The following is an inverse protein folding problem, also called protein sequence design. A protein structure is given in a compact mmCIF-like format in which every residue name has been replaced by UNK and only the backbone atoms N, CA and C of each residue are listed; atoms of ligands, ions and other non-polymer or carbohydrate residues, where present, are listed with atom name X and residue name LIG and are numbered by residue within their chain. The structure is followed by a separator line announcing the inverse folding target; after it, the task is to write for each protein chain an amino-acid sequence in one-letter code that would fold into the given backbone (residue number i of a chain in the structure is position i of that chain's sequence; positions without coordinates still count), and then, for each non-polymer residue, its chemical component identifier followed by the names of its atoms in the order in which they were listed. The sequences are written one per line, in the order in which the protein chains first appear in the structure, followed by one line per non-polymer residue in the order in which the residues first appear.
data_IF_410597190907
#
_entry.id   IF_410597190907
#
_cell.length_a   1.000
_cell.length_b   1.000
_cell.length_c   1.000
_cell.angle_alpha   90.00
_cell.angle_beta   90.00
_cell.angle_gamma   90.00
#
_symmetry.space_group_name_H-M   'P 1'
#
loop_
_entity.id
_entity.type
_entity.pdbx_description
1 polymer ?
#
# COMPACT_ATOMS: atom_id res chain seq x y z
N UNK A 1 -26.59 19.51 -14.45
CA UNK A 1 -27.38 19.38 -13.11
C UNK A 1 -28.77 18.71 -14.08
N UNK A 2 -28.43 17.42 -13.80
CA UNK A 2 -29.48 16.14 -14.68
C UNK A 2 -30.54 15.60 -13.33
N UNK A 3 -31.55 16.53 -13.72
CA UNK A 3 -32.92 15.87 -12.96
C UNK A 3 -32.90 14.62 -12.68
N UNK A 4 -32.94 13.71 -11.20
CA UNK A 4 -33.04 12.78 -10.81
C UNK A 4 -34.16 12.82 -9.59
N UNK A 5 -35.49 13.07 -10.17
CA UNK A 5 -36.14 12.82 -8.76
C UNK A 5 -38.13 12.56 -9.51
N UNK A 6 -38.09 11.06 -9.96
CA UNK A 6 -39.15 11.14 -9.97
C UNK A 6 -39.31 9.46 -10.48
N UNK A 7 -38.96 8.40 -9.61
CA UNK A 7 -38.89 7.25 -9.94
C UNK A 7 -38.78 6.53 -8.41
N UNK A 8 -39.67 5.60 -8.86
CA UNK A 8 -40.33 4.81 -7.82
C UNK A 8 -38.73 3.92 -7.14
N UNK A 9 -38.69 3.74 -5.78
CA UNK A 9 -37.48 2.90 -5.41
C UNK A 9 -37.47 1.76 -5.84
N UNK A 10 -38.65 0.92 -6.21
CA UNK A 10 -38.62 -0.15 -7.14
C UNK A 10 -37.56 -0.42 -8.65
N UNK A 11 -38.22 0.75 -9.03
CA UNK A 11 -37.23 1.24 -10.80
C UNK A 11 -35.80 1.46 -10.45
N UNK A 12 -35.76 2.33 -8.92
CA UNK A 12 -34.25 2.64 -8.93
C UNK A 12 -33.34 1.17 -8.09
N UNK A 13 -33.79 0.60 -7.91
CA UNK A 13 -33.55 -1.02 -7.65
C UNK A 13 -32.95 -1.70 -9.02
N UNK A 14 -33.78 -1.93 -9.30
CA UNK A 14 -33.63 -2.44 -10.96
C UNK A 14 -32.59 -2.01 -11.98
N UNK A 15 -32.82 -0.84 -11.82
CA UNK A 15 -31.88 0.15 -12.64
C UNK A 15 -30.00 0.25 -11.67
N UNK A 16 -30.17 -0.68 -10.37
CA UNK A 16 -28.96 -0.61 -10.39
C UNK A 16 -27.99 -1.99 -10.66
N UNK A 17 -29.61 -3.36 -10.11
CA UNK A 17 -29.53 -4.65 -10.86
C UNK A 17 -28.73 -4.55 -12.04
N UNK A 18 -29.44 -4.40 -12.74
CA UNK A 18 -29.41 -4.31 -14.14
C UNK A 18 -27.94 -3.47 -14.72
N UNK A 19 -27.74 -2.85 -13.98
CA UNK A 19 -26.26 -2.02 -13.86
C UNK A 19 -25.05 -3.19 -13.67
N UNK A 20 -25.14 -3.67 -12.00
CA UNK A 20 -24.45 -4.41 -11.69
C UNK A 20 -24.49 -6.02 -12.45
N UNK A 21 -24.98 -6.66 -13.29
CA UNK A 21 -25.16 -7.28 -13.98
C UNK A 21 -25.05 -7.28 -15.13
N UNK A 22 -24.63 -6.03 -15.88
CA UNK A 22 -24.37 -5.72 -17.58
C UNK A 22 -23.00 -6.12 -17.92
N UNK A 23 -23.33 -6.94 -18.54
CA UNK A 23 -22.01 -7.86 -19.13
C UNK A 23 -21.11 -7.21 -19.52
N UNK A 24 -21.54 -6.26 -20.76
CA UNK A 24 -21.34 -5.05 -21.84
C UNK A 24 -20.06 -4.26 -20.32
N UNK A 25 -20.34 -4.68 -19.87
CA UNK A 25 -19.73 -3.20 -18.60
C UNK A 25 -18.79 -4.02 -18.39
N UNK A 26 -17.20 -3.97 -18.51
CA UNK A 26 -15.79 -4.55 -18.22
C UNK A 26 -15.64 -3.71 -17.16
N UNK A 27 -15.30 -4.27 -15.99
CA UNK A 27 -15.05 -3.98 -14.71
C UNK A 27 -13.60 -3.39 -14.90
N UNK A 28 -12.25 -4.59 -15.40
CA UNK A 28 -11.20 -3.83 -15.53
C UNK A 28 -11.31 -2.38 -16.35
N UNK A 29 -11.42 -2.44 -17.11
CA UNK A 29 -11.89 -1.42 -17.93
C UNK A 29 -12.26 -0.28 -17.41
N UNK A 30 -13.54 0.03 -16.54
CA UNK A 30 -13.90 0.91 -15.85
C UNK A 30 -13.28 1.23 -14.79
N UNK A 31 -12.13 0.56 -14.03
CA UNK A 31 -11.39 1.01 -12.65
C UNK A 31 -10.21 2.05 -13.56
N UNK A 32 -9.74 0.87 -15.04
CA UNK A 32 -8.59 1.49 -15.60
C UNK A 32 -8.60 3.21 -15.79
N UNK A 33 -10.01 3.85 -16.68
CA UNK A 33 -10.66 4.64 -16.92
C UNK A 33 -10.79 5.48 -15.66
N UNK A 34 -11.11 5.32 -14.49
CA UNK A 34 -11.21 5.71 -13.23
C UNK A 34 -9.60 5.99 -12.79
N UNK A 35 -8.75 5.09 -12.97
CA UNK A 35 -7.19 5.58 -12.32
C UNK A 35 -6.68 6.53 -13.36
N UNK A 36 -6.91 6.26 -14.53
CA UNK A 36 -6.17 7.43 -15.84
C UNK A 36 -6.94 8.77 -15.17
N UNK A 37 -8.10 9.06 -15.26
CA UNK A 37 -8.75 9.94 -14.89
C UNK A 37 -8.55 10.72 -14.02
N UNK A 38 -8.50 10.26 -12.65
CA UNK A 38 -7.92 10.77 -11.42
C UNK A 38 -6.85 10.94 -11.11
N UNK A 39 -6.08 10.39 -12.01
CA UNK A 39 -4.13 10.55 -12.05
C UNK A 39 -3.69 11.23 -13.13
N UNK A 40 -4.51 11.89 -14.08
CA UNK A 40 -4.06 12.12 -15.00
C UNK A 40 -3.40 13.53 -14.95
N UNK A 41 -3.73 14.51 -14.05
CA UNK A 41 -2.93 15.73 -13.88
C UNK A 41 -1.71 15.97 -12.51
N UNK A 42 -1.80 14.62 -11.91
CA UNK A 42 -0.95 14.12 -10.91
C UNK A 42 0.78 13.46 -11.25
N UNK A 43 1.50 14.26 -10.98
CA UNK A 43 2.70 14.20 -10.78
C UNK A 43 3.43 13.19 -9.85
N UNK A 44 3.30 13.17 -8.98
CA UNK A 44 3.60 11.90 -7.43
C UNK A 44 2.29 11.75 -6.77
N UNK A 45 1.65 10.24 -6.67
CA UNK A 45 0.64 9.93 -5.72
C UNK A 45 1.40 9.05 -4.67
N UNK A 46 0.92 9.44 -3.58
CA UNK A 46 0.95 8.07 -2.40
C UNK A 46 -0.17 7.27 -2.77
N UNK A 47 0.31 6.14 -2.72
CA UNK A 47 -1.31 4.87 -3.09
C UNK A 47 -1.02 4.56 -1.34
N UNK A 48 -2.37 4.27 -1.29
CA UNK A 48 -2.41 3.11 0.22
C UNK A 48 -3.08 2.33 -0.43
N UNK A 49 -2.24 0.78 -0.01
CA UNK A 49 -2.70 -0.51 -0.30
C UNK A 49 -3.27 -1.18 1.51
N UNK A 50 -4.48 -1.06 1.51
CA UNK A 50 -5.23 -1.59 2.40
C UNK A 50 -5.86 -3.08 2.19
N UNK A 51 -5.46 -4.07 3.19
CA UNK A 51 -6.55 -5.09 3.26
C UNK A 51 -7.90 -4.91 4.16
N UNK A 52 -9.30 -4.95 4.38
CA UNK A 52 -10.22 -5.26 4.63
C UNK A 52 -10.63 -6.14 4.72
N UNK A 53 -11.18 -7.10 5.60
CA UNK A 53 -11.75 -8.41 6.10
C UNK A 53 -13.18 -7.90 6.50
N UNK A 54 -13.90 -8.56 6.10
CA UNK A 54 -15.31 -8.04 6.52
C UNK A 54 -15.69 -9.46 7.27
N UNK A 55 -16.19 -9.10 9.06
CA UNK A 55 -15.93 -10.56 9.72
C UNK A 55 -16.60 -11.46 8.79
N UNK A 56 -17.67 -10.84 8.36
CA UNK A 56 -19.16 -12.12 8.38
C UNK A 56 -18.87 -12.33 6.68
N UNK A 57 -18.14 -11.62 6.11
CA UNK A 57 -17.89 -12.17 4.19
C UNK A 57 -17.20 -13.12 4.10
N UNK A 58 -17.17 -13.53 2.86
CA UNK A 58 -16.37 -14.46 2.74
C UNK A 58 -15.57 -14.16 1.72
N UNK A 59 -15.09 -12.96 1.27
CA UNK A 59 -14.55 -11.99 0.17
C UNK A 59 -13.64 -10.91 1.09
N UNK A 60 -13.00 -10.66 1.35
CA UNK A 60 -11.79 -9.78 2.10
C UNK A 60 -11.57 -9.08 0.68
N UNK A 61 -11.37 -7.76 1.26
CA UNK A 61 -10.75 -6.76 -0.07
C UNK A 61 -9.83 -6.13 0.40
N UNK A 62 -8.72 -6.14 -0.91
CA UNK A 62 -7.81 -4.90 -1.43
C UNK A 62 -8.01 -4.01 -2.16
N UNK A 63 -7.66 -2.90 -1.38
CA UNK A 63 -8.34 -1.53 -1.99
C UNK A 63 -6.51 -1.02 -2.51
N UNK A 64 -6.87 -0.26 -3.40
CA UNK A 64 -5.66 1.08 -3.16
C UNK A 64 -6.60 2.10 -3.62
N UNK A 65 -6.00 3.25 -2.70
CA UNK A 65 -6.22 5.08 -2.32
C UNK A 65 -5.20 5.49 -3.43
N UNK A 66 -5.74 6.82 -3.85
CA UNK A 66 -4.66 7.78 -3.91
C UNK A 66 -5.04 9.09 -2.84
N UNK A 67 -4.16 9.13 -1.95
CA UNK A 67 -3.61 10.39 -1.60
C UNK A 67 -4.08 11.58 -2.81
N UNK A 68 -4.64 12.34 -2.55
CA UNK A 68 -4.93 13.20 -3.47
C UNK A 68 -6.09 14.61 -2.84
N UNK A 69 -4.96 15.96 -3.13
CA UNK A 69 -5.32 17.02 -2.26
C UNK A 69 -6.04 16.42 -0.84
N UNK A 70 -5.58 15.76 0.30
CA UNK A 70 -5.67 16.23 1.13
C UNK A 70 -6.66 14.83 1.47
N UNK A 71 -7.14 14.06 0.44
CA UNK A 71 -8.17 12.96 0.24
C UNK A 71 -7.97 11.48 0.17
N UNK A 72 -8.69 10.51 0.65
CA UNK A 72 -8.41 9.06 -0.10
C UNK A 72 -9.15 8.71 -1.04
N UNK A 73 -8.82 9.14 -2.04
CA UNK A 73 -9.72 8.86 -3.32
C UNK A 73 -9.05 7.51 -3.92
N UNK A 74 -10.68 6.47 -3.77
CA UNK A 74 -10.38 5.07 -3.94
C UNK A 74 -10.29 4.71 -5.50
N UNK A 75 -8.85 4.12 -5.68
CA UNK A 75 -8.94 3.85 -7.42
C UNK A 75 -8.94 2.73 -7.47
N UNK A 76 -9.16 1.82 -7.08
CA UNK A 76 -10.32 0.72 -7.19
C UNK A 76 -10.03 -0.73 -6.17
N UNK A 77 -10.31 -1.43 -6.21
CA UNK A 77 -10.21 -2.53 -5.50
C UNK A 77 -10.20 -4.09 -6.23
N UNK A 78 -9.76 -5.00 -5.33
CA UNK A 78 -10.14 -6.56 -5.73
C UNK A 78 -10.62 -6.74 -4.36
N UNK A 79 -11.92 -7.91 -4.71
CA UNK A 79 -12.32 -9.34 -3.71
C UNK A 79 -12.02 -10.70 -4.42
N UNK A 80 -11.20 -11.22 -2.83
CA UNK A 80 -10.41 -12.55 -3.30
C UNK A 80 -11.33 -13.47 -2.21
N UNK A 81 -11.93 -14.52 -2.37
CA UNK A 81 -12.36 -15.60 -1.58
C UNK A 81 -11.09 -15.96 -0.75
N UNK A 82 -11.88 -15.56 1.23
CA UNK A 82 -10.72 -16.02 1.98
C UNK A 82 -10.23 -17.31 2.15
N UNK A 83 -10.95 -18.48 1.92
CA UNK A 83 -10.35 -19.92 1.13
C UNK A 83 -9.00 -19.84 0.52
N UNK A 84 -9.04 -19.02 -0.93
CA UNK A 84 -7.93 -18.41 -1.97
C UNK A 84 -7.17 -17.55 -1.21
N UNK A 85 -7.19 -16.64 0.17
CA UNK A 85 -5.86 -16.39 0.27
C UNK A 85 -4.55 -17.15 1.16
N UNK A 86 -4.81 -17.85 1.62
CA UNK A 86 -4.30 -18.69 2.61
C UNK A 86 -2.68 -18.92 1.78
N UNK A 87 -1.25 -18.51 2.10
CA UNK A 87 -0.48 -18.11 1.61
C UNK A 87 -0.37 -17.21 0.23
N UNK A 88 -1.21 -16.31 0.00
CA UNK A 88 -1.51 -16.23 -1.52
C UNK A 88 -1.31 -14.23 -1.47
N UNK A 89 -1.67 -14.20 -0.56
CA UNK A 89 -2.22 -12.37 -0.62
C UNK A 89 -0.83 -11.20 -0.85
N UNK A 90 0.57 -12.52 -0.67
CA UNK A 90 1.68 -11.19 -1.20
C UNK A 90 1.64 -11.32 -2.36
N UNK A 91 1.57 -12.50 -3.28
CA UNK A 91 1.44 -12.73 -4.78
C UNK A 91 0.10 -11.78 -5.33
N UNK A 92 -0.90 -11.80 -4.66
CA UNK A 92 -2.45 -11.23 -5.35
C UNK A 92 -1.58 -9.48 -4.96
N UNK A 93 -1.01 -9.31 -3.72
CA UNK A 93 -0.83 -7.40 -3.89
C UNK A 93 0.24 -7.13 -4.92
N UNK A 94 1.08 -8.29 -4.99
CA UNK A 94 2.24 -7.83 -6.21
C UNK A 94 1.68 -7.97 -7.71
N UNK A 95 0.51 -8.69 -7.70
CA UNK A 95 -0.55 -8.87 -9.20
C UNK A 95 -1.05 -7.23 -8.99
N UNK A 96 -1.84 -6.80 -7.98
CA UNK A 96 -2.76 -5.74 -7.95
C UNK A 96 -2.02 -4.65 -8.62
N UNK A 97 -0.74 -4.48 -7.77
CA UNK A 97 0.46 -3.75 -7.87
C UNK A 97 0.30 -3.53 -9.74
N UNK A 98 0.99 -4.83 -10.36
CA UNK A 98 1.19 -4.53 -11.76
C UNK A 98 -0.07 -4.51 -12.34
N UNK A 99 -1.08 -4.46 -12.10
CA UNK A 99 -2.21 -4.56 -13.23
C UNK A 99 -2.68 -2.83 -12.69
N UNK A 100 -2.82 -2.35 -11.42
CA UNK A 100 -3.19 -0.60 -11.64
C UNK A 100 -1.53 -0.04 -12.31
N UNK A 101 -0.66 -0.34 -12.28
CA UNK A 101 0.60 0.29 -13.09
C UNK A 101 0.13 0.52 -14.60
N UNK A 102 -0.39 -0.57 -14.96
CA UNK A 102 -0.58 -0.57 -16.47
C UNK A 102 -1.43 1.05 -16.77
N UNK A 103 -2.32 1.14 -15.51
CA UNK A 103 -3.54 2.68 -16.12
C UNK A 103 -3.08 3.54 -15.37
N UNK A 104 -1.46 3.52 -14.76
CA UNK A 104 -1.06 4.71 -13.83
C UNK A 104 -0.86 5.69 -15.19
N UNK A 105 -0.50 7.03 -15.14
CA UNK A 105 0.11 7.76 -16.10
C UNK A 105 1.43 7.71 -16.33
N UNK A 106 2.25 7.56 -17.39
CA UNK A 106 3.53 7.47 -17.28
C UNK A 106 4.14 8.86 -16.64
N UNK A 107 3.42 10.16 -16.40
CA UNK A 107 3.94 10.87 -15.69
C UNK A 107 3.81 11.30 -14.24
N UNK A 108 3.19 10.04 -13.85
CA UNK A 108 2.70 10.25 -12.61
C UNK A 108 3.78 9.06 -11.81
N UNK A 109 4.43 9.32 -11.13
CA UNK A 109 5.36 8.61 -10.26
C UNK A 109 4.21 8.17 -8.92
N UNK A 110 4.18 6.39 -8.55
CA UNK A 110 3.62 6.14 -7.74
C UNK A 110 4.36 5.76 -6.47
N UNK A 111 3.98 6.06 -5.32
CA UNK A 111 4.50 6.00 -3.85
C UNK A 111 4.03 4.77 -3.36
N UNK A 112 3.81 3.89 -2.60
CA UNK A 112 3.37 2.77 -1.94
C UNK A 112 3.38 3.08 -0.49
N UNK A 113 2.18 3.37 0.35
CA UNK A 113 2.41 3.19 1.52
C UNK A 113 1.37 1.62 1.85
N UNK A 114 2.35 0.97 2.93
CA UNK A 114 1.41 0.01 3.07
C UNK A 114 1.89 -0.86 4.32
N UNK A 115 1.12 -1.22 4.95
CA UNK A 115 0.99 -2.10 6.77
C UNK A 115 2.31 -3.28 6.63
N UNK A 116 2.07 -3.56 7.84
CA UNK A 116 3.05 -4.66 8.08
C UNK A 116 2.48 -5.90 7.41
N UNK A 117 1.36 -6.43 7.12
CA UNK A 117 0.73 -7.52 6.35
C UNK A 117 1.73 -7.81 4.91
N UNK A 118 2.20 -6.57 3.99
CA UNK A 118 2.92 -6.27 2.56
C UNK A 118 4.15 -6.38 2.92
N UNK A 119 5.35 -6.52 4.06
CA UNK A 119 6.26 -5.94 4.71
C UNK A 119 7.22 -6.96 3.90
N UNK A 120 7.04 -7.74 2.78
CA UNK A 120 8.01 -8.96 1.95
C UNK A 120 8.44 -8.45 0.81
N UNK A 121 10.35 -9.19 0.54
CA UNK A 121 10.93 -8.59 0.02
C UNK A 121 10.72 -8.67 -1.39
N UNK A 122 9.42 -9.75 -1.51
CA UNK A 122 9.27 -9.95 -2.72
C UNK A 122 8.10 -8.98 -3.61
N UNK A 123 7.79 -7.80 -2.56
CA UNK A 123 6.61 -6.86 -2.97
C UNK A 123 7.65 -5.69 -3.23
N UNK A 124 8.44 -5.84 -2.48
CA UNK A 124 9.99 -4.94 -2.58
C UNK A 124 10.62 -4.65 -3.89
N UNK A 125 10.70 -5.75 -4.78
CA UNK A 125 11.40 -5.89 -5.54
C UNK A 125 10.38 -5.83 -6.79
N UNK A 126 8.77 -6.46 -6.53
CA UNK A 126 8.10 -6.00 -7.84
C UNK A 126 7.81 -4.33 -8.16
N UNK A 127 7.74 -3.83 -6.31
CA UNK A 127 8.11 -2.60 -6.71
C UNK A 127 8.81 -2.29 -7.47
N UNK A 128 10.18 -1.98 -7.12
CA UNK A 128 11.08 -2.14 -8.36
C UNK A 128 10.99 -2.44 -9.85
N UNK A 129 10.64 -3.21 -10.06
CA UNK A 129 10.33 -3.68 -11.43
C UNK A 129 9.44 -2.84 -11.56
N UNK A 130 8.52 -2.00 -11.18
CA UNK A 130 7.33 -0.63 -11.72
C UNK A 130 7.78 0.04 -12.03
N UNK A 131 9.24 0.49 -11.23
CA UNK A 131 9.38 2.02 -10.48
C UNK A 131 9.07 2.36 -9.88
N UNK A 132 8.19 1.73 -8.76
CA UNK A 132 7.58 2.69 -8.29
C UNK A 132 8.12 2.79 -6.71
N UNK A 133 8.35 3.34 -5.73
CA UNK A 133 8.52 3.50 -4.79
C UNK A 133 7.61 3.29 -3.55
N UNK A 134 8.36 3.16 -2.12
CA UNK A 134 7.48 3.19 -1.10
C UNK A 134 7.89 3.07 0.05
N UNK A 135 7.08 3.33 1.17
CA UNK A 135 6.75 3.27 2.77
C UNK A 135 5.89 2.48 3.39
N UNK A 136 7.13 1.51 3.53
CA UNK A 136 6.01 0.20 3.96
C UNK A 136 6.18 -0.12 5.80
N UNK A 137 5.33 -0.14 6.47
CA UNK A 137 5.58 -0.65 7.47
C UNK A 137 5.35 -1.91 7.83
N UNK A 138 6.80 -2.33 8.82
CA UNK A 138 6.79 -3.89 9.15
C UNK A 138 7.21 -3.98 10.78
N UNK A 139 7.07 -5.69 11.04
CA UNK A 139 6.85 -5.98 12.42
C UNK A 139 8.39 -5.68 13.11
N UNK A 140 8.70 -5.24 14.14
CA UNK A 140 9.96 -4.77 15.00
C UNK A 140 10.55 -6.33 14.71
N UNK A 141 10.18 -7.55 15.00
CA UNK A 141 11.00 -9.12 15.50
C UNK A 141 11.95 -9.49 13.93
N UNK A 142 11.59 -8.51 12.84
CA UNK A 142 12.24 -8.63 11.37
C UNK A 142 13.65 -8.30 11.48
N UNK A 143 14.63 -9.44 11.23
CA UNK A 143 16.12 -9.09 11.23
C UNK A 143 16.34 -8.05 10.05
N UNK A 144 17.77 -7.14 10.27
CA UNK A 144 17.85 -6.57 9.47
C UNK A 144 19.51 -6.48 10.13
N UNK A 145 20.23 -6.32 8.52
CA UNK A 145 21.93 -5.92 8.92
C UNK A 145 21.73 -4.62 8.79
N UNK A 146 22.62 -4.31 9.37
CA UNK A 146 23.22 -2.75 9.63
C UNK A 146 24.25 -2.82 10.92
N UNK A 147 25.28 -2.02 9.45
CA UNK A 147 26.65 -1.90 9.70
C UNK A 147 27.55 -3.43 10.12
N UNK A 148 27.27 -4.08 9.17
CA UNK A 148 28.03 -5.74 9.18
C UNK A 148 27.09 -6.75 10.14
N UNK A 149 26.26 -6.11 11.16
CA UNK A 149 25.72 -7.26 12.27
C UNK A 149 24.35 -7.04 11.58
N UNK A 150 23.54 -8.84 12.10
CA UNK A 150 22.17 -8.34 12.03
C UNK A 150 21.79 -8.64 13.23
N UNK A 151 20.97 -7.71 13.39
CA UNK A 151 20.06 -7.64 14.33
C UNK A 151 18.55 -7.60 14.51
N UNK A 152 17.39 -7.68 15.10
CA UNK A 152 16.14 -7.71 15.16
C UNK A 152 15.65 -6.04 15.07
N UNK A 153 14.90 -5.42 14.08
CA UNK A 153 14.35 -4.47 14.35
C UNK A 153 14.48 -3.87 15.96
N UNK A 154 13.41 -4.36 16.23
CA UNK A 154 12.90 -4.01 17.84
C UNK A 154 14.22 -3.38 18.75
N UNK A 155 15.85 -4.46 18.63
CA UNK A 155 16.75 -3.59 19.12
C UNK A 155 17.23 -2.43 18.84
N UNK A 156 16.71 -2.04 17.93
CA UNK A 156 16.89 -0.05 17.38
C UNK A 156 15.96 0.56 18.33
N UNK A 157 14.64 -0.03 18.22
CA UNK A 157 13.85 0.94 19.28
C UNK A 157 14.38 0.70 20.80
N UNK A 158 14.65 2.51 20.99
CA UNK A 158 15.32 2.59 22.35
C UNK A 158 14.35 2.21 23.30
N UNK A 159 13.86 2.07 24.79
CA UNK A 159 13.15 1.79 25.27
C UNK A 159 12.31 3.71 25.98
N UNK A 160 13.19 4.63 26.31
CA UNK A 160 12.57 5.59 26.26
C UNK A 160 12.11 6.19 24.98
N UNK A 161 10.72 7.08 25.17
CA UNK A 161 10.13 7.83 24.22
C UNK A 161 10.61 9.61 24.31
N UNK A 162 10.80 10.33 23.22
CA UNK A 162 11.04 9.79 21.80
C UNK A 162 11.51 9.06 21.58
N UNK A 163 11.32 8.40 20.19
CA UNK A 163 12.67 7.52 19.40
C UNK A 163 12.33 8.10 18.23
N UNK A 164 13.56 8.55 17.33
CA UNK A 164 13.33 8.45 16.10
C UNK A 164 15.06 8.20 15.96
N UNK A 165 15.11 7.11 14.83
CA UNK A 165 16.56 5.87 14.77
C UNK A 165 16.74 6.26 12.99
N UNK A 166 17.13 7.13 12.36
CA UNK A 166 17.85 6.67 10.89
C UNK A 166 18.47 5.56 10.38
N UNK A 167 18.30 4.49 10.07
CA UNK A 167 19.08 3.53 9.27
C UNK A 167 19.29 3.59 7.55
N UNK A 168 20.00 4.28 7.34
CA UNK A 168 20.21 5.14 5.94
C UNK A 168 20.35 3.81 5.20
N UNK A 169 21.31 2.91 5.14
CA UNK A 169 21.59 1.48 4.40
C UNK A 169 21.45 0.29 5.45
N UNK A 170 20.64 -0.66 5.44
CA UNK A 170 20.74 -1.60 5.52
C UNK A 170 20.07 -3.07 5.23
N UNK A 171 20.34 -4.43 4.82
CA UNK A 171 19.66 -5.30 4.67
C UNK A 171 18.73 -5.76 5.42
N UNK A 172 17.28 -5.57 4.82
CA UNK A 172 16.37 -6.05 5.12
C UNK A 172 15.88 -7.57 5.13
N UNK A 173 15.39 -8.26 5.97
CA UNK A 173 14.96 -9.71 5.40
C UNK A 173 15.78 -10.79 5.66
N UNK A 174 16.00 -12.04 5.89
CA UNK A 174 16.74 -12.65 5.67
C UNK A 174 18.12 -13.40 6.91
N UNK A 175 18.21 -13.24 7.48
CA UNK A 175 19.07 -13.47 8.74
C UNK A 175 19.75 -14.91 8.14
N UNK A 176 19.12 -15.60 7.40
CA UNK A 176 19.47 -17.16 7.03
C UNK A 176 19.31 -17.67 5.33
N UNK A 177 18.97 -16.27 4.75
CA UNK A 177 18.27 -16.72 3.17
C UNK A 177 19.39 -15.18 2.40
N UNK A 178 19.92 -15.50 1.31
CA UNK A 178 20.68 -14.52 0.59
C UNK A 178 19.98 -13.65 -0.17
N UNK A 179 18.36 -13.81 0.07
CA UNK A 179 17.52 -12.80 -0.17
C UNK A 179 17.29 -11.27 -0.35
N UNK A 180 18.52 -10.82 1.08
CA UNK A 180 17.74 -9.67 1.60
C UNK A 180 17.91 -8.39 1.36
N UNK A 181 16.97 -7.41 1.08
CA UNK A 181 16.88 -6.44 0.68
C UNK A 181 17.27 -5.25 0.95
N UNK A 182 18.06 -4.52 -0.01
CA UNK A 182 18.38 -3.49 0.36
C UNK A 182 18.23 -2.22 0.37
N UNK A 183 17.82 -1.47 1.66
CA UNK A 183 16.96 -0.16 1.83
C UNK A 183 17.15 0.44 2.90
N UNK A 184 16.67 1.44 3.26
CA UNK A 184 16.62 2.28 4.37
C UNK A 184 15.63 1.93 5.26
N UNK A 185 15.48 1.86 6.64
CA UNK A 185 14.62 2.14 7.91
C UNK A 185 14.22 3.19 8.57
N UNK A 186 13.19 3.87 8.90
CA UNK A 186 12.96 4.57 10.27
C UNK A 186 12.42 3.86 10.89
N UNK A 187 13.02 3.72 12.66
CA UNK A 187 12.54 3.90 13.70
C UNK A 187 11.76 4.99 14.51
N UNK A 188 10.67 4.82 14.19
CA UNK A 188 9.36 6.00 15.19
C UNK A 188 8.75 6.06 15.91
N UNK A 189 8.80 6.29 17.08
CA UNK A 189 7.64 6.13 18.42
C UNK A 189 7.66 7.56 19.28
N UNK A 190 6.36 8.50 19.42
CA UNK A 190 6.21 9.40 20.67
C UNK A 190 5.91 8.52 21.64
N UNK A 191 5.68 9.70 22.72
CA UNK A 191 4.83 9.16 23.86
C UNK A 191 3.79 8.87 23.55
N UNK A 192 2.58 7.86 24.69
CA UNK A 192 1.86 6.96 23.65
C UNK A 192 1.71 6.23 22.86
N UNK A 193 2.87 6.20 21.88
CA UNK A 193 2.77 5.16 21.20
C UNK A 193 3.02 3.26 21.89
N UNK A 194 1.96 2.40 21.61
CA UNK A 194 1.85 1.17 22.23
C UNK A 194 3.19 0.38 21.50
N UNK A 195 3.22 0.82 20.14
CA UNK A 195 4.20 0.46 19.34
C UNK A 195 4.94 0.99 18.85
N UNK A 196 6.46 0.87 18.23
CA UNK A 196 7.27 1.69 17.28
C UNK A 196 6.45 1.56 15.77
N UNK A 197 6.64 2.61 15.14
CA UNK A 197 6.90 2.24 13.83
C UNK A 197 8.31 1.95 13.50
N UNK A 198 8.57 0.89 12.50
CA UNK A 198 9.45 0.54 11.66
C UNK A 198 8.99 0.32 10.60
N UNK A 199 9.78 1.63 9.35
CA UNK A 199 9.33 1.74 8.18
C UNK A 199 10.81 1.78 7.06
N UNK A 200 10.25 0.20 6.45
CA UNK A 200 11.09 -0.22 5.46
C UNK A 200 10.82 1.25 4.22
N UNK A 201 11.93 1.93 3.68
CA UNK A 201 11.95 3.13 2.63
C UNK A 201 12.78 2.31 1.75
N UNK A 202 11.75 2.58 0.18
CA UNK A 202 12.62 1.89 -1.07
C UNK A 202 13.73 2.75 -1.10
N UNK A 203 14.33 2.71 -2.39
CA UNK A 203 15.35 3.09 -2.57
C UNK A 203 15.77 4.54 -3.72
N UNK A 204 14.76 5.00 -4.15
CA UNK A 204 13.76 6.41 -4.81
C UNK A 204 13.40 7.23 -3.91
N UNK A 205 13.30 6.86 -2.82
CA UNK A 205 12.84 7.98 -1.42
C UNK A 205 14.10 8.36 -0.62
N UNK A 206 15.25 8.09 -0.41
CA UNK A 206 16.62 8.10 0.31
C UNK A 206 16.64 9.74 0.69
N UNK A 207 16.61 11.12 -0.49
CA UNK A 207 16.69 12.01 -0.21
C UNK A 207 15.24 12.72 0.44
N UNK A 208 14.18 12.27 1.07
CA UNK A 208 13.44 12.41 1.77
C UNK A 208 13.69 12.20 2.92
N UNK A 209 13.33 13.55 3.83
CA UNK A 209 13.67 13.55 5.27
C UNK A 209 12.75 12.61 6.16
N UNK A 210 13.55 11.97 7.64
CA UNK A 210 12.37 11.45 8.41
C UNK A 210 11.05 11.83 8.63
N UNK A 211 11.11 12.88 9.01
CA UNK A 211 9.78 13.83 9.07
C UNK A 211 8.87 13.85 7.96
N UNK A 212 9.62 13.76 6.71
CA UNK A 212 8.02 13.87 5.53
C UNK A 212 7.67 11.91 5.72
N UNK A 213 8.67 11.03 5.95
CA UNK A 213 8.48 9.50 5.89
C UNK A 213 7.42 9.51 6.52
N UNK A 214 7.82 9.96 8.26
CA UNK A 214 6.97 9.64 9.39
C UNK A 214 5.31 10.28 8.66
N UNK A 215 5.23 11.57 8.22
CA UNK A 215 4.09 12.64 8.10
C UNK A 215 3.22 11.73 6.73
N UNK A 216 3.90 10.73 5.87
CA UNK A 216 3.37 10.31 5.05
C UNK A 216 2.80 9.19 5.07
N UNK A 217 3.18 8.15 6.32
CA UNK A 217 3.24 7.40 6.62
C UNK A 217 1.46 7.24 7.58
N UNK A 218 1.83 8.20 8.37
CA UNK A 218 0.90 9.14 9.41
C UNK A 218 -0.38 9.24 9.17
N UNK A 219 -1.52 9.46 9.95
CA UNK A 219 -2.18 10.86 10.27
C UNK A 219 -1.78 12.14 9.47
#
# INVERSE_FOLDING_TARGET
MADAMTTTAKHTIKRVDRFLGNPRIDRRRAQGDLIASVLGDVREVLLTLDGTDPNHGVHPLLSFNGRIYGRAIPLGWITVRKDALKDRMRAIAGAWCQRVAVYVPPTCHPILLADRGFAVVDLFRALDRLGWDGVIRTKGAVWIRASGRWRPLYSYARRERPVLQDLPRVRYGGRYQDNAYPCRVIVFAEPGYRDPWYLVVLAGLRDWEAGRLIGAYGP
#
